data_IF_709305535494
#
_entry.id   IF_709305535494
#
_cell.length_a   1.000
_cell.length_b   1.000
_cell.length_c   1.000
_cell.angle_alpha   90.00
_cell.angle_beta   90.00
_cell.angle_gamma   90.00
#
_symmetry.space_group_name_H-M   'P 1'
#
loop_
_entity.id
_entity.type
_entity.pdbx_description
1 polymer ?
#
# COMPACT_ATOMS: atom_id res chain seq x y z
N UNK A 1 5.09 6.07 14.46
CA UNK A 1 3.91 6.48 14.70
C UNK A 1 3.51 7.71 13.11
N UNK A 2 2.37 7.64 12.58
CA UNK A 2 1.42 7.86 11.70
C UNK A 2 1.38 9.15 12.27
N UNK A 3 1.48 10.16 11.13
CA UNK A 3 1.63 11.56 11.76
C UNK A 3 0.38 12.54 10.61
N UNK A 4 0.17 13.44 10.73
CA UNK A 4 -0.98 13.92 9.86
C UNK A 4 -0.81 13.92 8.44
N UNK A 5 0.55 14.20 7.70
CA UNK A 5 0.62 13.69 6.23
C UNK A 5 0.36 12.18 5.95
N UNK A 6 0.33 11.45 7.11
CA UNK A 6 -0.10 10.05 6.79
C UNK A 6 -1.84 9.77 6.68
N UNK A 7 -2.15 10.35 7.41
CA UNK A 7 -3.89 10.82 7.17
C UNK A 7 -4.56 11.40 6.31
N UNK A 8 -3.95 12.50 5.85
CA UNK A 8 -4.44 13.44 5.12
C UNK A 8 -3.96 12.55 2.96
N UNK A 9 -2.65 11.69 3.15
CA UNK A 9 -3.07 10.92 2.09
C UNK A 9 -3.35 10.25 2.40
N UNK A 10 -3.90 9.25 3.36
CA UNK A 10 -5.01 8.13 3.15
C UNK A 10 -5.93 8.42 3.32
N UNK A 11 -7.02 9.60 3.65
CA UNK A 11 -7.78 9.87 2.71
C UNK A 11 -8.48 10.59 1.67
N UNK A 12 -7.41 11.16 1.20
CA UNK A 12 -7.34 11.81 -0.21
C UNK A 12 -7.32 9.99 -1.13
N UNK A 13 -6.81 8.80 -0.95
CA UNK A 13 -6.86 7.59 -1.18
C UNK A 13 -8.18 6.94 -1.35
N UNK A 14 -9.05 7.16 0.17
CA UNK A 14 -10.21 6.63 0.48
C UNK A 14 -11.15 6.81 -0.40
N UNK A 15 -11.06 8.43 -0.74
CA UNK A 15 -12.47 8.83 -2.12
C UNK A 15 -11.91 8.42 -3.13
N UNK A 16 -11.14 7.53 -3.07
CA UNK A 16 -10.84 6.84 -4.80
C UNK A 16 -11.38 5.10 -4.48
N UNK A 17 -13.05 5.40 -4.80
CA UNK A 17 -13.73 3.75 -4.72
C UNK A 17 -13.09 3.53 -5.73
N UNK A 18 -12.45 3.05 -6.77
CA UNK A 18 -12.00 2.13 -7.75
C UNK A 18 -11.37 1.14 -7.26
N UNK A 19 -10.14 1.88 -6.52
CA UNK A 19 -9.41 1.06 -5.55
C UNK A 19 -9.78 -0.32 -4.95
N UNK A 20 -10.66 -0.68 -4.40
CA UNK A 20 -11.89 -1.18 -3.08
C UNK A 20 -10.91 -1.16 -2.34
N UNK A 21 -9.72 -0.25 -1.48
CA UNK A 21 -9.22 -0.16 -0.56
C UNK A 21 -10.41 -0.16 0.88
N UNK A 22 -10.52 -1.02 1.68
CA UNK A 22 -10.54 -0.71 3.07
C UNK A 22 -10.35 -0.10 4.00
N UNK A 23 -10.97 0.71 4.52
CA UNK A 23 -10.33 1.53 5.35
C UNK A 23 -8.69 1.66 6.11
N UNK A 24 -8.38 0.37 6.76
CA UNK A 24 -6.96 -0.08 6.90
C UNK A 24 -6.37 0.28 5.97
N UNK A 25 -6.42 -0.19 5.06
CA UNK A 25 -5.31 -0.47 3.75
C UNK A 25 -4.34 1.12 3.42
N UNK A 26 -5.23 2.07 3.25
CA UNK A 26 -5.05 3.48 2.56
C UNK A 26 -3.84 4.08 3.81
N UNK A 27 -4.00 3.96 4.89
CA UNK A 27 -3.18 4.93 6.15
C UNK A 27 -1.41 3.57 6.30
N UNK A 28 -1.17 2.60 5.96
CA UNK A 28 -0.55 1.96 5.67
C UNK A 28 0.30 2.34 4.47
N UNK A 29 -0.23 2.34 3.11
CA UNK A 29 0.19 2.60 2.30
C UNK A 29 0.97 4.45 2.03
N UNK A 30 0.14 5.09 3.17
CA UNK A 30 0.33 6.68 3.37
C UNK A 30 1.89 6.67 3.77
N UNK A 31 1.48 5.62 4.86
CA UNK A 31 3.06 5.71 5.56
C UNK A 31 3.88 4.97 5.27
N UNK A 32 3.91 4.11 4.38
CA UNK A 32 5.43 3.82 3.85
C UNK A 32 5.66 4.95 2.21
N UNK A 33 4.95 5.18 1.88
CA UNK A 33 5.28 6.47 1.06
C UNK A 33 5.58 7.68 1.34
N UNK A 34 5.13 8.19 2.59
CA UNK A 34 5.74 9.20 3.06
C UNK A 34 7.06 9.15 3.52
N UNK A 35 7.48 7.61 3.82
CA UNK A 35 8.50 7.56 4.57
C UNK A 35 9.53 7.09 3.67
N UNK A 36 9.23 7.01 1.80
CA UNK A 36 10.21 6.65 1.37
C UNK A 36 10.47 5.26 1.22
N UNK A 37 9.27 4.23 1.72
CA UNK A 37 9.51 2.86 1.67
C UNK A 37 9.77 2.29 0.68
N UNK A 38 11.04 1.52 -0.20
CA UNK A 38 11.10 0.77 -0.89
C UNK A 38 9.84 0.04 -1.67
N UNK A 39 9.75 -0.32 -0.84
CA UNK A 39 8.26 -1.62 -1.21
C UNK A 39 7.56 -2.27 0.19
N UNK A 40 6.19 -1.81 -0.12
CA UNK A 40 5.15 -2.81 1.00
C UNK A 40 5.43 -4.65 0.78
N UNK A 41 5.63 -5.49 1.61
CA UNK A 41 5.28 -6.51 0.99
C UNK A 41 3.88 -6.96 1.95
N UNK A 42 3.08 -7.67 1.61
CA UNK A 42 1.81 -8.04 2.09
C UNK A 42 1.23 -9.61 1.40
N UNK A 43 0.79 -10.01 2.29
CA UNK A 43 -0.04 -11.62 1.64
C UNK A 43 -1.71 -11.35 1.30
N UNK A 44 -2.09 -9.56 1.64
CA UNK A 44 -3.03 -9.33 0.85
C UNK A 44 -3.56 -9.31 -0.53
N UNK A 45 -3.72 -9.72 -1.48
CA UNK A 45 -3.87 -9.24 -2.66
C UNK A 45 -4.31 -8.00 -3.07
N UNK A 46 -5.30 -7.92 -2.09
CA UNK A 46 -6.67 -6.08 -2.52
C UNK A 46 -5.36 -4.98 -2.06
N UNK A 47 -5.12 -5.17 -1.15
CA UNK A 47 -3.85 -4.41 -0.76
C UNK A 47 -2.67 -4.38 -1.78
N UNK A 48 -1.96 -4.97 -1.95
CA UNK A 48 -1.31 -4.82 -3.17
C UNK A 48 -1.80 -4.45 -4.86
N UNK A 49 -3.11 -4.61 -4.88
CA UNK A 49 -3.44 -4.32 -5.90
C UNK A 49 -4.08 -2.99 -5.93
N UNK A 50 -4.37 -2.63 -4.84
CA UNK A 50 -4.59 -1.29 -5.19
C UNK A 50 -3.09 -0.57 -4.46
N UNK A 51 -2.30 -1.01 -4.07
CA UNK A 51 -0.76 0.03 -4.09
C UNK A 51 -0.55 0.06 -5.19
N UNK A 52 -0.56 -1.16 -6.50
CA UNK A 52 -0.14 -0.47 -7.47
C UNK A 52 -1.02 0.08 -8.40
N UNK A 53 -2.34 0.54 -8.57
CA UNK A 53 -2.93 1.15 -8.55
C UNK A 53 -2.83 2.81 -8.36
N UNK A 54 -2.75 3.12 -6.97
CA UNK A 54 -2.39 4.13 -6.49
C UNK A 54 -0.22 4.90 -6.93
N UNK A 55 0.27 3.93 -7.12
CA UNK A 55 1.74 4.09 -7.55
C UNK A 55 2.56 3.91 -6.48
N UNK A 56 1.69 3.15 -5.31
CA UNK A 56 2.76 2.38 -4.40
C UNK A 56 3.50 1.61 -4.80
N UNK A 57 4.68 0.94 -4.76
CA UNK A 57 5.36 -0.32 -4.53
C UNK A 57 4.88 -1.09 -3.48
N UNK A 58 4.19 -1.85 -4.32
CA UNK A 58 4.15 -3.47 -3.47
C UNK A 58 4.18 -4.67 -3.62
N UNK A 59 4.40 -5.62 -3.14
CA UNK A 59 5.23 -6.75 -3.87
C UNK A 59 4.24 -7.73 -3.00
N UNK A 60 3.72 -9.08 -3.15
CA UNK A 60 3.84 -10.28 -2.92
C UNK A 60 4.70 -10.38 -1.94
N UNK A 61 4.72 -11.43 -1.01
CA UNK A 61 5.83 -12.07 -0.31
C UNK A 61 5.41 -13.37 0.22
N UNK A 62 4.97 -14.48 -1.07
CA UNK A 62 5.16 -15.71 -0.24
C UNK A 62 7.09 -15.99 0.14
N UNK A 63 6.55 -16.97 1.18
CA UNK A 63 8.19 -17.09 1.67
C UNK A 63 9.01 -17.76 0.22
N UNK A 64 10.60 -17.83 0.67
CA UNK A 64 11.76 -18.26 -0.32
C UNK A 64 11.08 -19.12 -0.78
N UNK A 65 11.73 -19.68 -2.22
CA UNK A 65 13.14 -19.27 -2.52
C UNK A 65 12.98 -18.55 -4.46
N UNK A 66 14.09 -17.85 -4.59
CA UNK A 66 13.94 -17.61 -5.92
C UNK A 66 13.18 -18.33 -7.00
N UNK A 67 11.97 -17.25 -8.18
CA UNK A 67 11.86 -17.41 -9.20
C UNK A 67 12.06 -16.62 -9.97
N UNK A 68 13.19 -16.50 -10.78
CA UNK A 68 13.35 -15.82 -11.29
C UNK A 68 12.65 -16.05 -12.43
N UNK A 69 12.21 -15.22 -13.63
CA UNK A 69 11.50 -15.15 -14.81
C UNK A 69 10.93 -13.89 -15.36
#
# INVERSE_FOLDING_TARGET
MPNHADFDRARAWLSRFETGLRAGDPLHLAIASNRGAEAIYSLDKLMIAAGKTLGVPTRARGLLPSYDD
#
